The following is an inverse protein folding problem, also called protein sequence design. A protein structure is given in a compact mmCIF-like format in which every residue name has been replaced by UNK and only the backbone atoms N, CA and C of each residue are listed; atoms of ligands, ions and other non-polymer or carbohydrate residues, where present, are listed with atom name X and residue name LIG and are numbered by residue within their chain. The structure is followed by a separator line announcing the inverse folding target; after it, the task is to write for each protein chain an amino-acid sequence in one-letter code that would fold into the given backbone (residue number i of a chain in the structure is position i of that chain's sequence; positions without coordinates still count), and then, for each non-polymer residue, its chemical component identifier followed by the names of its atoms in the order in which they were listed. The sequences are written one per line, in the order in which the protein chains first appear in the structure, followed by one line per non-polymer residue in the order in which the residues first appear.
data_IF_450724484430
#
_entry.id   IF_450724484430
#
_cell.length_a   1.000
_cell.length_b   1.000
_cell.length_c   1.000
_cell.angle_alpha   90.00
_cell.angle_beta   90.00
_cell.angle_gamma   90.00
#
_symmetry.space_group_name_H-M   'P 1'
#
loop_
_entity.id
_entity.type
_entity.pdbx_description
1 polymer ?
#
# COMPACT_ATOMS: atom_id res chain seq x y z
N UNK A 1 59.61 -84.72 -11.56
CA UNK A 1 58.87 -85.27 -10.12
C UNK A 1 58.73 -84.25 -9.18
N UNK A 2 57.69 -83.14 -8.93
CA UNK A 2 57.44 -82.31 -8.10
C UNK A 2 56.33 -81.85 -7.95
N UNK A 3 56.17 -82.37 -6.27
CA UNK A 3 55.29 -82.67 -5.57
C UNK A 3 54.29 -80.87 -5.41
N UNK A 4 53.09 -80.57 -5.76
CA UNK A 4 52.37 -79.83 -5.10
C UNK A 4 51.98 -79.29 -3.71
N UNK A 5 52.44 -78.73 -3.30
CA UNK A 5 51.65 -78.96 -1.38
C UNK A 5 50.30 -78.04 -1.80
N UNK A 6 49.37 -78.40 -1.37
CA UNK A 6 48.57 -77.40 -1.51
C UNK A 6 48.18 -76.61 -0.32
N UNK A 7 48.16 -75.43 0.37
CA UNK A 7 48.29 -74.79 1.67
C UNK A 7 46.74 -74.60 1.45
N UNK A 8 45.68 -74.74 2.12
CA UNK A 8 44.31 -74.10 2.92
C UNK A 8 44.55 -73.02 3.39
N UNK A 9 44.04 -71.57 3.58
CA UNK A 9 43.73 -70.91 3.89
C UNK A 9 42.41 -70.48 4.03
N UNK A 10 42.05 -70.49 5.81
CA UNK A 10 40.86 -70.12 6.53
C UNK A 10 40.28 -68.70 6.53
N UNK A 11 39.49 -68.48 6.29
CA UNK A 11 39.09 -66.83 5.81
C UNK A 11 38.13 -66.65 6.77
N UNK A 12 38.23 -66.08 8.51
CA UNK A 12 38.13 -65.34 9.25
C UNK A 12 37.17 -64.25 8.61
N UNK A 13 36.05 -64.12 8.81
CA UNK A 13 34.94 -62.84 8.29
C UNK A 13 34.55 -62.29 9.77
N UNK A 14 35.58 -61.44 10.07
CA UNK A 14 34.87 -60.74 10.91
C UNK A 14 33.47 -59.48 10.38
N UNK A 15 32.50 -59.85 11.09
CA UNK A 15 31.80 -58.72 10.57
C UNK A 15 31.68 -56.99 10.93
N UNK A 16 31.62 -56.67 9.97
CA UNK A 16 31.77 -55.07 10.85
C UNK A 16 29.94 -54.31 10.26
N UNK A 17 29.38 -54.69 11.78
CA UNK A 17 28.39 -54.29 11.72
C UNK A 17 27.99 -52.53 11.52
N UNK A 18 27.91 -52.13 10.58
CA UNK A 18 27.67 -50.31 10.60
C UNK A 18 26.50 -49.85 11.05
N UNK A 19 26.10 -49.54 11.76
CA UNK A 19 25.38 -48.76 12.88
C UNK A 19 25.19 -47.70 11.81
N UNK A 20 24.18 -47.51 10.52
CA UNK A 20 24.01 -46.39 10.29
C UNK A 20 22.81 -45.86 11.44
N UNK A 21 23.26 -44.40 11.95
CA UNK A 21 22.94 -43.12 12.39
C UNK A 21 22.32 -42.39 11.43
N UNK A 22 21.13 -43.11 11.13
CA UNK A 22 20.07 -41.87 10.09
C UNK A 22 19.41 -41.01 10.76
N UNK A 23 19.95 -40.01 10.79
CA UNK A 23 19.78 -38.38 11.35
C UNK A 23 18.47 -38.23 10.60
N UNK A 24 17.52 -38.37 11.35
CA UNK A 24 16.26 -37.70 10.70
C UNK A 24 16.23 -36.07 10.80
N UNK A 25 16.78 -35.72 9.27
CA UNK A 25 16.33 -34.39 9.18
C UNK A 25 14.92 -34.25 9.49
N UNK A 26 14.39 -33.91 10.31
CA UNK A 26 12.71 -33.13 10.29
C UNK A 26 13.02 -32.17 9.23
N UNK A 27 12.28 -32.45 8.26
CA UNK A 27 12.19 -31.56 7.19
C UNK A 27 11.15 -30.59 8.03
N UNK A 28 11.46 -29.31 8.57
CA UNK A 28 10.36 -28.36 8.87
C UNK A 28 10.34 -28.40 7.82
N UNK A 29 8.96 -28.58 7.33
CA UNK A 29 8.11 -28.22 5.97
C UNK A 29 6.81 -27.06 7.15
N UNK A 30 7.33 -25.58 7.35
CA UNK A 30 6.68 -25.35 7.69
C UNK A 30 6.15 -24.48 6.68
N UNK A 31 4.84 -25.25 6.52
CA UNK A 31 3.74 -24.64 5.94
C UNK A 31 3.41 -23.29 5.87
N UNK A 32 3.56 -22.41 5.01
CA UNK A 32 3.69 -21.45 4.77
C UNK A 32 2.04 -20.94 5.41
N UNK A 33 1.69 -21.18 6.56
CA UNK A 33 0.17 -21.00 7.02
C UNK A 33 -0.30 -19.56 5.90
N UNK A 34 -1.09 -20.05 4.78
CA UNK A 34 -1.69 -19.52 4.22
C UNK A 34 -2.00 -18.09 4.49
N UNK A 35 -1.95 -16.64 3.71
CA UNK A 35 -2.24 -15.66 4.12
C UNK A 35 -3.69 -15.37 4.05
N UNK A 36 -4.27 -14.78 5.09
CA UNK A 36 -5.42 -14.15 5.18
C UNK A 36 -5.40 -12.93 4.54
N UNK A 37 -7.14 -12.08 4.63
CA UNK A 37 -6.93 -10.42 4.39
C UNK A 37 -7.28 -9.59 5.86
N UNK A 38 -8.11 -8.41 5.59
CA UNK A 38 -8.46 -7.63 6.49
C UNK A 38 -9.32 -6.78 5.81
N UNK A 39 -10.89 -7.42 5.92
CA UNK A 39 -12.20 -6.51 4.77
C UNK A 39 -12.63 -5.66 5.43
N UNK A 40 -13.60 -4.64 5.14
CA UNK A 40 -14.31 -4.05 5.74
C UNK A 40 -15.03 -2.91 5.27
N UNK A 41 -15.86 -1.72 5.59
CA UNK A 41 -16.31 -0.85 5.46
C UNK A 41 -16.10 0.52 6.24
N UNK A 42 -15.89 1.71 5.63
CA UNK A 42 -16.05 3.21 5.53
C UNK A 42 -17.10 3.59 5.94
N UNK A 43 -17.38 4.16 7.04
CA UNK A 43 -18.51 5.16 6.53
C UNK A 43 -18.66 6.36 7.86
N UNK A 44 -19.31 7.51 6.98
CA UNK A 44 -19.30 8.56 7.94
C UNK A 44 -20.82 8.48 8.51
N UNK A 45 -20.95 8.99 9.97
CA UNK A 45 -22.14 9.08 10.71
C UNK A 45 -22.10 10.71 10.78
N UNK A 46 -23.45 10.76 10.72
CA UNK A 46 -23.83 12.26 10.32
C UNK A 46 -23.89 12.63 9.03
N UNK A 47 -24.48 13.94 8.82
CA UNK A 47 -24.43 14.66 7.57
C UNK A 47 -23.36 14.87 6.71
N UNK A 48 -23.20 14.12 5.38
CA UNK A 48 -21.99 14.50 4.41
C UNK A 48 -22.06 16.09 4.66
N UNK A 49 -20.61 16.43 4.35
CA UNK A 49 -20.30 18.15 3.92
C UNK A 49 -20.81 18.05 3.16
N UNK A 50 -20.75 19.77 2.36
CA UNK A 50 -21.36 19.87 1.18
C UNK A 50 -19.71 20.34 0.13
N UNK A 51 -19.07 19.90 -0.43
CA UNK A 51 -18.33 19.85 -1.03
C UNK A 51 -18.38 20.84 -2.16
N UNK A 52 -17.63 22.10 -2.23
CA UNK A 52 -17.91 23.28 -2.80
C UNK A 52 -17.51 22.83 -4.65
N UNK A 53 -17.85 23.28 -5.54
CA UNK A 53 -17.74 23.40 -6.64
C UNK A 53 -16.38 24.25 -7.08
N UNK A 54 -15.02 23.18 -7.70
CA UNK A 54 -13.96 24.04 -8.44
C UNK A 54 -14.29 25.01 -9.33
N UNK A 55 -14.21 26.42 -8.91
CA UNK A 55 -14.07 27.13 -10.20
C UNK A 55 -12.52 27.26 -11.02
N UNK A 56 -12.54 26.76 -12.55
CA UNK A 56 -11.79 26.76 -12.95
C UNK A 56 -11.34 27.95 -13.76
N UNK A 57 -12.41 29.02 -13.98
CA UNK A 57 -12.47 30.20 -14.93
C UNK A 57 -11.43 30.54 -15.41
N UNK A 58 -9.79 30.39 -14.18
CA UNK A 58 -8.62 31.57 -14.46
C UNK A 58 -7.72 30.47 -15.70
N UNK A 59 -8.19 29.29 -16.07
CA UNK A 59 -7.10 28.81 -16.64
C UNK A 59 -8.15 28.23 -17.70
N UNK A 60 -8.35 28.59 -19.34
CA UNK A 60 -9.15 28.15 -20.18
C UNK A 60 -9.07 26.65 -20.39
N UNK A 61 -7.75 26.01 -20.48
CA UNK A 61 -7.66 24.84 -20.62
C UNK A 61 -8.39 23.70 -19.93
N UNK A 62 -8.37 24.45 -18.05
CA UNK A 62 -8.90 23.25 -17.23
C UNK A 62 -10.57 23.48 -17.17
N UNK A 63 -10.77 24.99 -17.38
CA UNK A 63 -12.79 24.91 -17.87
C UNK A 63 -12.60 24.03 -18.91
N UNK A 64 -12.23 24.08 -19.57
CA UNK A 64 -12.52 23.12 -21.17
C UNK A 64 -12.80 21.81 -21.06
N UNK A 65 -11.79 21.34 -19.97
CA UNK A 65 -11.88 19.90 -19.53
C UNK A 65 -13.56 19.51 -18.54
N UNK A 66 -14.16 20.36 -18.09
CA UNK A 66 -15.09 20.52 -17.60
C UNK A 66 -16.28 20.94 -17.94
N UNK A 67 -16.55 20.78 -19.04
CA UNK A 67 -18.14 21.84 -20.06
C UNK A 67 -19.73 21.64 -18.97
N UNK A 68 -19.56 20.86 -18.27
CA UNK A 68 -20.74 20.33 -17.58
C UNK A 68 -20.92 20.82 -15.98
N UNK A 69 -21.10 19.92 -14.76
CA UNK A 69 -20.92 20.49 -13.72
C UNK A 69 -19.45 20.54 -13.09
N UNK A 70 -19.06 21.41 -12.67
CA UNK A 70 -17.48 22.13 -11.87
C UNK A 70 -17.43 20.32 -11.13
N UNK A 71 -16.24 19.92 -11.30
CA UNK A 71 -15.97 18.83 -10.24
C UNK A 71 -15.70 19.78 -9.03
N UNK A 72 -15.87 18.27 -7.68
CA UNK A 72 -15.91 19.30 -6.39
C UNK A 72 -14.80 18.89 -6.20
N UNK A 73 -14.62 19.35 -4.64
CA UNK A 73 -12.99 19.16 -3.80
C UNK A 73 -13.50 17.77 -3.10
N UNK A 74 -12.44 17.01 -3.19
CA UNK A 74 -12.43 15.98 -2.58
C UNK A 74 -11.89 15.76 -1.50
N UNK A 75 -11.84 16.68 -0.52
CA UNK A 75 -11.42 15.95 0.87
C UNK A 75 -12.42 15.39 1.40
N UNK A 76 -13.76 15.18 1.54
CA UNK A 76 -14.58 14.33 1.62
C UNK A 76 -15.76 13.65 0.62
N UNK A 77 -15.35 12.78 0.20
CA UNK A 77 -16.08 11.86 -0.97
C UNK A 77 -16.99 10.60 -0.04
N UNK A 78 -18.19 10.84 -0.11
CA UNK A 78 -18.86 10.15 0.64
C UNK A 78 -19.83 9.52 -0.81
N UNK A 79 -20.07 8.40 -1.00
CA UNK A 79 -20.89 7.55 -1.62
C UNK A 79 -22.57 6.83 -1.67
N UNK A 80 -23.15 6.59 -2.06
CA UNK A 80 -24.54 5.93 -1.94
C UNK A 80 -24.80 4.81 -0.96
N UNK A 81 -24.98 5.45 0.18
CA UNK A 81 -24.88 4.68 1.52
C UNK A 81 -24.17 4.78 2.96
N UNK A 82 -23.35 6.09 2.49
CA UNK A 82 -22.50 6.76 3.38
C UNK A 82 -21.33 6.06 3.40
N UNK A 83 -20.71 5.40 2.80
CA UNK A 83 -19.39 4.84 2.33
C UNK A 83 -18.28 6.05 2.23
N UNK A 84 -16.93 6.42 2.48
CA UNK A 84 -16.11 7.61 2.50
C UNK A 84 -15.23 6.75 1.85
N UNK A 85 -15.04 7.26 0.53
CA UNK A 85 -13.68 7.11 -0.51
C UNK A 85 -12.28 7.86 0.16
N UNK A 86 -11.45 7.02 -0.60
CA UNK A 86 -9.95 7.42 -0.14
C UNK A 86 -9.65 7.66 1.32
N UNK A 87 -9.98 6.73 2.34
CA UNK A 87 -9.57 6.17 3.13
C UNK A 87 -8.13 5.39 3.14
N UNK A 88 -7.40 5.40 3.77
CA UNK A 88 -6.09 4.50 3.87
C UNK A 88 -6.01 3.61 4.83
N UNK A 89 -6.48 2.51 4.80
CA UNK A 89 -6.17 1.42 5.77
C UNK A 89 -4.88 0.88 5.60
N UNK A 90 -4.64 0.56 6.76
CA UNK A 90 -2.79 0.21 7.25
C UNK A 90 -2.71 -0.71 8.39
N UNK A 91 -1.57 -1.50 8.40
CA UNK A 91 -1.23 -2.31 9.72
C UNK A 91 -0.29 -1.37 10.47
N UNK A 92 -0.31 -1.02 11.88
CA UNK A 92 0.46 0.01 12.23
C UNK A 92 1.64 -0.82 13.28
N UNK A 93 0.65 -1.90 13.66
CA UNK A 93 1.30 -3.05 14.97
C UNK A 93 1.18 -3.83 14.39
N UNK A 94 1.81 -5.69 14.77
CA UNK A 94 1.41 -6.62 14.86
C UNK A 94 2.46 -7.65 13.70
N UNK A 95 2.60 -6.57 12.56
CA UNK A 95 3.76 -7.03 11.33
C UNK A 95 4.84 -7.38 11.66
N UNK A 96 5.24 -8.64 11.34
CA UNK A 96 6.75 -8.99 11.15
C UNK A 96 7.77 -8.28 10.67
N UNK A 97 8.61 -7.84 11.15
CA UNK A 97 9.67 -7.19 10.57
C UNK A 97 10.37 -7.46 8.84
N UNK A 98 9.80 -8.43 8.55
CA UNK A 98 10.09 -8.71 6.63
C UNK A 98 9.00 -7.98 6.49
N UNK A 99 7.58 -8.36 6.93
CA UNK A 99 6.42 -7.85 5.82
C UNK A 99 6.36 -6.51 6.26
N UNK A 100 7.24 -5.50 7.53
CA UNK A 100 6.79 -3.71 7.08
C UNK A 100 8.37 -3.70 6.24
N UNK A 101 8.73 -4.50 5.53
CA UNK A 101 9.92 -3.96 4.64
C UNK A 101 9.44 -4.59 3.55
N UNK A 102 8.62 -5.43 3.07
CA UNK A 102 8.54 -5.90 1.52
C UNK A 102 7.73 -4.73 0.99
N UNK A 103 8.93 -4.35 0.08
CA UNK A 103 8.50 -3.14 -1.12
C UNK A 103 7.80 -3.69 -2.19
N UNK A 104 6.79 -3.28 -2.67
CA UNK A 104 6.02 -4.17 -3.85
C UNK A 104 6.91 -3.63 -5.20
N UNK A 105 6.82 -4.29 -6.11
CA UNK A 105 7.55 -3.77 -7.40
C UNK A 105 6.67 -2.96 -8.33
N UNK A 106 5.75 -3.06 -7.96
CA UNK A 106 4.23 -2.02 -8.98
C UNK A 106 4.87 -0.61 -8.69
N UNK A 107 4.67 0.08 -9.67
CA UNK A 107 5.10 1.47 -9.90
C UNK A 107 3.86 2.35 -9.95
N UNK A 108 2.96 2.69 -8.83
CA UNK A 108 1.66 3.39 -9.20
C UNK A 108 2.04 4.56 -9.85
N UNK A 109 0.55 4.91 -10.08
CA UNK A 109 0.84 6.17 -10.77
C UNK A 109 -0.10 7.81 -9.90
N UNK A 110 0.02 8.73 -10.09
CA UNK A 110 -0.02 9.52 -9.66
C UNK A 110 -0.44 10.57 -10.63
N UNK A 111 -1.16 11.10 -11.40
CA UNK A 111 -1.89 11.75 -13.06
C UNK A 111 -1.94 13.04 -12.32
N UNK A 112 -1.56 13.74 -13.22
CA UNK A 112 -2.57 15.01 -13.48
C UNK A 112 -2.84 15.32 -14.58
N UNK A 113 -4.30 15.07 -14.39
CA UNK A 113 -5.24 15.31 -15.65
C UNK A 113 -6.65 15.97 -15.17
N UNK A 114 -7.43 16.42 -16.10
CA UNK A 114 -8.60 17.23 -16.15
C UNK A 114 -8.33 18.17 -14.97
N UNK A 115 -6.69 18.92 -14.85
CA UNK A 115 -6.40 19.89 -13.60
C UNK A 115 -6.47 19.24 -12.59
N UNK A 116 -6.62 18.34 -12.37
CA UNK A 116 -7.08 17.43 -10.69
C UNK A 116 -5.63 16.47 -10.44
N UNK A 117 -5.84 16.16 -9.71
CA UNK A 117 -4.97 15.16 -9.16
C UNK A 117 -5.35 13.56 -9.16
N UNK A 118 -4.67 12.60 -9.79
CA UNK A 118 -5.51 11.31 -10.24
C UNK A 118 -4.92 10.23 -9.40
N UNK A 119 -4.66 9.45 -8.36
CA UNK A 119 -5.95 9.19 -7.68
C UNK A 119 -5.38 10.72 -6.62
N UNK A 120 -6.59 10.98 -6.04
CA UNK A 120 -6.72 12.51 -5.04
C UNK A 120 -5.51 11.72 -3.88
N UNK A 121 -6.07 10.42 -3.54
CA UNK A 121 -4.90 9.63 -2.61
C UNK A 121 -4.29 8.89 -3.09
N UNK A 122 -2.66 8.90 -3.25
CA UNK A 122 -2.33 7.86 -4.12
C UNK A 122 -1.37 7.16 -2.30
N UNK A 123 -1.73 6.13 -2.09
CA UNK A 123 -1.16 4.77 -0.94
C UNK A 123 0.13 4.10 -1.38
N UNK A 124 1.26 4.50 -0.39
CA UNK A 124 2.61 3.71 -1.67
C UNK A 124 3.24 3.07 -0.08
N UNK A 125 4.07 2.08 -0.07
CA UNK A 125 4.98 1.79 0.62
C UNK A 125 6.35 2.64 0.36
N UNK A 126 7.28 2.85 2.19
CA UNK A 126 8.46 3.14 2.58
C UNK A 126 9.22 2.86 1.24
N UNK A 127 10.15 3.43 0.47
CA UNK A 127 10.88 3.08 -0.84
C UNK A 127 10.55 2.51 -1.73
N UNK A 128 8.93 2.38 -1.93
CA UNK A 128 8.05 2.03 -2.95
C UNK A 128 8.30 3.08 -4.46
N UNK A 129 8.98 2.98 -5.23
CA UNK A 129 8.89 4.00 -6.13
C UNK A 129 7.08 3.88 -7.03
N UNK A 130 7.12 5.50 -7.40
CA UNK A 130 5.62 5.50 -8.13
C UNK A 130 6.01 6.61 -9.36
N UNK A 131 4.80 6.99 -10.26
CA UNK A 131 5.26 7.78 -10.98
C UNK A 131 4.23 8.82 -10.59
N UNK A 132 4.76 10.27 -11.21
CA UNK A 132 3.89 11.44 -11.32
C UNK A 132 3.95 11.48 -12.90
N UNK A 133 2.70 11.87 -13.47
CA UNK A 133 2.09 12.01 -14.85
C UNK A 133 1.60 13.01 -15.09
N UNK A 134 1.98 13.64 -16.65
CA UNK A 134 1.03 14.64 -16.62
C UNK A 134 0.19 14.49 -18.09
N UNK A 135 -0.86 14.46 -18.04
CA UNK A 135 -2.24 14.04 -18.94
C UNK A 135 -2.39 15.33 -19.91
N UNK A 136 -2.14 16.18 -19.63
CA UNK A 136 -3.13 17.71 -19.45
C UNK A 136 -2.19 18.40 -20.54
N UNK A 137 -2.72 19.31 -21.58
CA UNK A 137 -2.20 20.11 -22.23
C UNK A 137 -2.01 21.74 -21.61
N UNK A 138 -2.16 21.87 -20.51
CA UNK A 138 -1.74 23.25 -20.16
C UNK A 138 -0.53 22.15 -18.97
N UNK A 139 0.71 23.37 -17.97
CA UNK A 139 1.55 23.42 -17.16
C UNK A 139 0.99 23.19 -15.82
N UNK A 140 1.27 21.88 -15.44
CA UNK A 140 0.87 21.69 -13.57
C UNK A 140 2.36 21.59 -12.88
N UNK A 141 2.35 21.97 -12.09
CA UNK A 141 3.57 21.23 -11.01
C UNK A 141 3.01 20.61 -9.48
N UNK A 142 4.06 19.80 -9.26
CA UNK A 142 4.04 18.66 -7.91
C UNK A 142 4.88 18.93 -6.95
N UNK A 143 3.77 19.51 -5.90
CA UNK A 143 4.61 20.20 -4.71
C UNK A 143 4.13 19.08 -3.45
N UNK A 144 5.20 18.54 -2.88
CA UNK A 144 4.65 17.51 -1.82
C UNK A 144 5.69 18.14 -0.99
N UNK A 145 4.75 18.27 0.69
CA UNK A 145 5.00 19.28 1.46
C UNK A 145 5.04 17.98 3.00
N UNK A 146 6.21 17.56 2.95
CA UNK A 146 6.38 16.79 4.44
C UNK A 146 6.69 17.57 5.68
N UNK A 147 6.49 16.44 6.41
CA UNK A 147 6.71 16.97 7.59
C UNK A 147 8.04 17.30 8.29
N UNK A 148 8.28 18.61 9.00
CA UNK A 148 10.02 18.91 8.94
C UNK A 148 9.94 17.68 10.05
N UNK A 149 11.15 16.95 9.40
CA UNK A 149 11.67 15.85 10.17
C UNK A 149 11.07 15.02 10.30
N UNK A 150 10.40 14.62 9.55
CA UNK A 150 9.98 13.27 9.46
C UNK A 150 10.39 11.84 8.22
N UNK A 151 11.60 12.94 8.03
CA UNK A 151 12.94 11.97 7.24
C UNK A 151 12.24 11.80 5.51
N UNK A 152 11.41 12.57 5.40
CA UNK A 152 10.95 12.47 3.78
C UNK A 152 11.33 13.79 3.29
N UNK A 153 11.87 13.91 2.18
CA UNK A 153 12.27 15.48 2.07
C UNK A 153 11.53 16.09 0.76
N UNK A 154 10.54 16.83 0.99
CA UNK A 154 9.84 17.77 -0.04
C UNK A 154 10.72 18.67 -1.45
N UNK A 155 9.95 19.00 -2.36
CA UNK A 155 10.61 19.09 -3.81
C UNK A 155 8.97 20.25 -4.59
N UNK A 156 9.50 21.00 -5.32
CA UNK A 156 8.66 21.09 -5.97
C UNK A 156 9.21 20.91 -7.45
N UNK A 157 8.15 20.54 -8.30
CA UNK A 157 8.44 19.99 -10.05
C UNK A 157 7.31 20.79 -10.83
N UNK A 158 8.16 21.25 -11.76
CA UNK A 158 7.11 21.69 -12.66
C UNK A 158 7.24 20.52 -13.94
N UNK A 159 6.08 20.35 -14.67
CA UNK A 159 5.64 19.64 -15.96
C UNK A 159 4.66 20.26 -16.75
N UNK A 160 5.09 20.61 -17.47
CA UNK A 160 4.53 21.02 -19.43
C UNK A 160 4.01 19.95 -19.70
N UNK A 161 3.16 20.17 -21.02
CA UNK A 161 2.68 18.97 -21.74
C UNK A 161 3.84 18.76 -22.21
N UNK A 162 3.13 17.30 -22.51
CA UNK A 162 4.39 16.15 -22.77
C UNK A 162 5.72 16.10 -21.85
N UNK A 163 5.98 16.59 -20.66
CA UNK A 163 6.84 16.03 -19.67
C UNK A 163 6.78 14.61 -19.64
N UNK A 164 8.10 14.29 -19.33
CA UNK A 164 8.42 12.56 -19.26
C UNK A 164 7.67 13.06 -17.39
N UNK A 165 7.58 11.30 -16.92
CA UNK A 165 7.61 10.89 -15.87
C UNK A 165 8.54 11.08 -14.78
N UNK A 166 7.74 11.89 -13.55
CA UNK A 166 8.94 11.93 -12.55
C UNK A 166 8.67 10.32 -11.69
N UNK A 167 9.70 9.60 -11.71
CA UNK A 167 10.01 8.54 -11.10
C UNK A 167 10.47 9.15 -9.44
N UNK A 168 9.86 8.53 -8.53
CA UNK A 168 10.21 9.10 -7.10
C UNK A 168 9.95 8.01 -6.11
N UNK A 169 10.14 8.24 -4.53
CA UNK A 169 9.90 7.48 -3.68
C UNK A 169 9.61 8.07 -2.39
N UNK A 170 9.32 7.89 -1.12
CA UNK A 170 9.05 8.40 -0.08
C UNK A 170 10.04 7.21 0.91
N UNK A 171 10.51 7.61 1.58
CA UNK A 171 11.32 6.89 3.11
C UNK A 171 11.12 6.95 3.85
N UNK A 172 9.95 7.27 4.72
CA UNK A 172 9.30 7.12 5.70
C UNK A 172 8.11 7.56 5.91
N UNK A 173 7.21 6.03 6.64
CA UNK A 173 5.80 6.82 6.97
C UNK A 173 5.52 8.08 7.40
N UNK A 174 4.00 8.78 6.57
CA UNK A 174 3.54 10.10 6.92
C UNK A 174 2.70 10.08 5.92
N UNK A 175 1.47 10.98 6.36
CA UNK A 175 0.55 11.72 5.24
C UNK A 175 0.86 12.79 4.64
N UNK A 176 1.63 12.56 3.44
CA UNK A 176 2.04 13.96 2.68
C UNK A 176 1.04 14.67 1.95
N UNK A 177 0.79 15.89 2.19
CA UNK A 177 -0.13 16.94 1.11
C UNK A 177 0.71 17.17 0.13
N UNK A 178 -0.09 17.23 -0.88
CA UNK A 178 0.65 17.81 -2.45
C UNK A 178 -0.37 18.78 -2.91
N UNK A 179 0.32 19.68 -3.56
CA UNK A 179 -0.34 21.11 -4.09
C UNK A 179 0.30 21.61 -5.29
N UNK A 180 -0.63 22.04 -6.32
CA UNK A 180 0.05 22.79 -7.61
C UNK A 180 0.38 24.43 -7.22
N UNK A 181 1.45 25.10 -7.18
CA UNK A 181 1.48 26.16 -7.06
C UNK A 181 0.63 27.10 -8.42
N UNK A 182 0.32 26.38 -9.48
CA UNK A 182 -0.17 27.40 -10.37
C UNK A 182 -1.48 27.39 -10.59
N UNK A 183 -2.15 26.14 -10.07
CA UNK A 183 -3.67 25.60 -10.02
C UNK A 183 -3.82 25.44 -8.44
N UNK A 184 -4.28 26.81 -7.80
CA UNK A 184 -4.75 26.37 -6.32
C UNK A 184 -5.82 25.40 -5.51
N UNK A 185 -6.40 24.71 -6.51
CA UNK A 185 -7.60 24.33 -6.69
C UNK A 185 -7.34 22.23 -6.58
N UNK A 186 -5.66 22.56 -7.03
CA UNK A 186 -5.35 20.84 -7.14
C UNK A 186 -4.47 20.62 -5.91
N UNK A 187 -4.72 19.69 -5.15
CA UNK A 187 -4.46 19.07 -4.23
C UNK A 187 -4.65 17.73 -4.25
N UNK A 188 -3.90 16.52 -3.19
CA UNK A 188 -3.84 15.47 -2.97
C UNK A 188 -3.21 15.10 -2.34
N UNK A 189 -2.66 13.43 -2.14
CA UNK A 189 -2.14 13.56 -0.77
C UNK A 189 -1.26 11.79 -1.01
N UNK A 190 0.02 12.18 -0.90
CA UNK A 190 0.89 10.77 -0.88
C UNK A 190 0.67 10.21 0.41
N UNK A 191 0.15 8.71 0.62
CA UNK A 191 -0.04 8.53 2.12
C UNK A 191 0.82 7.47 2.20
N UNK A 192 2.21 7.27 3.01
CA UNK A 192 3.40 6.61 3.36
C UNK A 192 3.30 5.57 3.97
N UNK A 193 3.15 4.44 3.61
CA UNK A 193 3.11 3.10 5.01
C UNK A 193 3.98 2.50 4.77
N UNK A 194 3.88 1.03 5.96
CA UNK A 194 4.82 0.00 5.92
C UNK A 194 4.09 -1.17 5.82
N UNK A 195 3.86 -2.01 4.86
CA UNK A 195 3.50 -3.45 4.80
C UNK A 195 1.89 -3.04 3.87
N UNK A 196 1.42 -4.25 4.10
CA UNK A 196 0.11 -4.21 3.51
C UNK A 196 -0.99 -3.25 3.52
N UNK A 197 -1.87 -2.65 2.47
CA UNK A 197 -2.60 -1.65 3.14
C UNK A 197 -3.84 -1.72 1.81
N UNK A 198 -4.64 -1.00 2.03
CA UNK A 198 -5.70 -0.77 0.80
C UNK A 198 -6.07 0.74 0.97
N UNK A 199 -6.63 1.40 -0.02
CA UNK A 199 -7.85 2.93 0.19
C UNK A 199 -8.93 2.23 -0.55
N UNK A 200 -10.06 2.93 0.49
CA UNK A 200 -11.64 2.58 0.39
C UNK A 200 -12.28 3.27 -1.38
N UNK A 201 -12.95 2.23 -1.83
CA UNK A 201 -13.37 2.68 -2.85
C UNK A 201 -14.74 3.58 -2.72
N UNK A 202 -15.42 4.09 -4.04
CA UNK A 202 -16.62 4.90 -3.51
C UNK A 202 -17.85 4.45 -3.05
N UNK A 203 -17.84 3.46 -2.30
CA UNK A 203 -18.87 2.55 -1.49
C UNK A 203 -18.19 2.18 -0.03
N UNK A 204 -16.98 3.01 0.32
CA UNK A 204 -16.53 3.05 1.67
C UNK A 204 -15.85 1.47 1.61
N UNK A 205 -15.77 0.37 0.16
CA UNK A 205 -15.26 -0.62 0.88
C UNK A 205 -14.14 -0.89 0.71
N UNK A 206 -13.08 -1.74 1.51
CA UNK A 206 -11.77 -2.06 1.29
C UNK A 206 -10.97 -3.60 1.82
N UNK A 207 -10.13 -3.92 1.18
CA UNK A 207 -9.63 -5.25 1.63
C UNK A 207 -7.87 -5.16 1.32
N UNK A 208 -7.29 -4.98 2.54
CA UNK A 208 -6.17 -5.73 2.78
C UNK A 208 -5.39 -7.22 2.62
N UNK A 209 -4.82 -7.55 1.69
CA UNK A 209 -4.44 -8.57 0.99
C UNK A 209 -3.44 -9.49 1.73
N UNK A 210 -2.94 -10.40 1.90
CA UNK A 210 -2.07 -11.01 2.39
C UNK A 210 -1.02 -10.45 3.31
N UNK A 211 -2.12 -10.40 4.65
CA UNK A 211 -1.75 -10.24 5.93
C UNK A 211 -1.43 -11.68 6.65
N UNK A 212 -0.43 -12.40 6.80
CA UNK A 212 -0.30 -13.47 7.75
C UNK A 212 -1.25 -13.32 9.05
N UNK A 213 -1.63 -14.68 9.45
CA UNK A 213 -2.16 -15.02 10.74
C UNK A 213 -1.84 -14.64 11.46
N UNK A 214 -2.46 -13.69 12.34
CA UNK A 214 -1.95 -12.65 14.02
C UNK A 214 -2.69 -11.73 14.17
N UNK A 215 -2.53 -11.16 15.34
CA UNK A 215 -3.39 -10.01 15.65
C UNK A 215 -3.11 -8.76 15.34
N UNK A 216 -3.10 -7.49 15.04
CA UNK A 216 -2.81 -6.40 14.42
C UNK A 216 -3.71 -4.99 14.92
N UNK A 217 -2.72 -3.94 14.90
CA UNK A 217 -3.81 -2.60 14.87
C UNK A 217 -3.72 -2.38 13.93
N UNK A 218 -4.92 -1.81 13.50
CA UNK A 218 -5.53 -1.61 12.11
C UNK A 218 -5.89 -0.05 11.82
N UNK A 219 -4.65 0.55 11.08
CA UNK A 219 -5.42 2.00 11.12
C UNK A 219 -6.53 2.53 9.57
N UNK A 220 -6.93 3.72 10.49
CA UNK A 220 -7.66 4.03 8.84
C UNK A 220 -7.58 5.78 9.26
N UNK A 221 -6.54 6.18 7.77
CA UNK A 221 -6.34 7.39 7.60
C UNK A 221 -7.51 7.96 7.09
N UNK A 222 -8.15 9.52 6.82
CA UNK A 222 -8.59 10.37 6.22
C UNK A 222 -8.21 11.67 6.52
N UNK A 223 -7.74 12.33 5.26
CA UNK A 223 -7.61 13.91 5.32
C UNK A 223 -8.10 14.93 6.33
N UNK A 224 -9.44 14.68 6.67
CA UNK A 224 -10.43 15.56 7.28
C UNK A 224 -10.93 15.14 8.74
N UNK A 225 -10.87 13.67 8.91
CA UNK A 225 -11.24 13.23 10.03
C UNK A 225 -10.25 12.66 10.78
N UNK A 226 -8.86 12.37 10.26
CA UNK A 226 -7.35 12.23 11.00
C UNK A 226 -7.94 10.84 10.52
N UNK A 227 -7.06 9.93 11.78
CA UNK A 227 -6.86 8.91 12.06
C UNK A 227 -7.79 7.56 13.10
N UNK A 228 -8.36 6.67 12.99
CA UNK A 228 -8.83 5.96 14.26
C UNK A 228 -8.29 4.63 13.61
N UNK A 229 -8.50 3.57 15.07
CA UNK A 229 -7.39 2.03 14.88
C UNK A 229 -8.80 0.96 15.52
N UNK A 230 -8.40 0.11 15.17
CA UNK A 230 -8.74 -1.30 15.84
C UNK A 230 -8.09 -1.98 15.64
N UNK A 231 -8.20 -3.06 16.59
CA UNK A 231 -7.59 -4.12 16.86
C UNK A 231 -8.39 -5.36 16.34
N UNK A 232 -7.54 -6.55 15.37
CA UNK A 232 -8.14 -7.44 14.15
C UNK A 232 -7.48 -8.72 14.35
N UNK A 233 -7.93 -9.41 14.56
CA UNK A 233 -7.24 -10.92 14.82
C UNK A 233 -7.30 -12.17 13.32
N UNK A 234 -6.80 -12.23 12.35
CA UNK A 234 -6.26 -12.90 11.33
C UNK A 234 -6.04 -14.04 11.63
N UNK A 235 -7.19 -15.08 10.87
CA UNK A 235 -6.79 -16.32 10.65
C UNK A 235 -6.23 -16.57 9.16
N UNK A 236 -6.12 -17.93 8.87
CA UNK A 236 -5.33 -18.51 7.99
C UNK A 236 -6.36 -18.58 6.98
N UNK A 237 -6.34 -18.07 5.91
CA UNK A 237 -7.44 -18.60 4.35
C UNK A 237 -8.53 -17.57 5.46
N UNK A 238 -8.60 -17.09 5.73
CA UNK A 238 -9.99 -16.25 6.01
C UNK A 238 -9.96 -14.55 6.02
N UNK A 239 -11.24 -13.76 5.38
CA UNK A 239 -10.97 -12.70 5.84
C UNK A 239 -11.07 -12.25 7.42
N UNK A 240 -10.47 -11.35 7.84
CA UNK A 240 -10.64 -10.74 9.31
C UNK A 240 -12.09 -9.71 8.86
N UNK A 241 -12.49 -9.30 9.50
CA UNK A 241 -13.45 -7.94 9.45
C UNK A 241 -13.48 -6.61 10.38
N UNK A 242 -12.89 -6.14 10.05
CA UNK A 242 -12.96 -4.41 10.53
C UNK A 242 -13.84 -3.25 9.98
N UNK A 243 -14.75 -2.84 10.16
CA UNK A 243 -15.61 -1.66 9.54
C UNK A 243 -15.14 -0.12 10.72
N UNK A 244 -14.89 0.99 9.90
CA UNK A 244 -14.60 1.85 10.36
C UNK A 244 -15.79 3.07 10.45
N UNK A 245 -16.06 3.80 11.27
CA UNK A 245 -17.11 4.63 10.91
C UNK A 245 -16.73 6.50 11.42
N UNK A 246 -15.89 7.30 10.83
CA UNK A 246 -15.86 8.69 10.98
C UNK A 246 -17.20 9.51 11.75
N UNK A 247 -17.22 10.60 12.50
CA UNK A 247 -18.27 11.35 12.68
C UNK A 247 -17.97 12.23 11.88
N UNK A 248 -19.09 13.03 11.09
CA UNK A 248 -19.25 14.15 10.78
C UNK A 248 -18.81 15.49 11.41
N UNK A 249 -17.96 16.35 11.49
CA UNK A 249 -17.97 17.56 11.81
C UNK A 249 -18.78 18.49 12.17
#
# INVERSE_FOLDING_TARGET
MTTSHTRKFAAVFTGFVLVCAGSLLLDKNVSAAGSGSIAGSVKLNGTAPHMKGIDMSKDPYCAQQHTGEPPKMENVVVGSGGGIENVVLYITQGLPAADQNAVPSEQPKFDQKGCMYSPHVLAVDANQKFEVTTGDQTTHNIHPLPAPGSGNIGWNKSQPPGAPPIVTDWKAPEAISVKCNIHPWMHGWHVVVKGPYAVSDSSGNYTIKNVPPGTYTVTAWQEEYGTQTQSVTVAAGAPAKADFAFKAK
#
